data_IF_214931129798
#
_entry.id   IF_214931129798
#
_cell.length_a   1.000
_cell.length_b   1.000
_cell.length_c   1.000
_cell.angle_alpha   90.00
_cell.angle_beta   90.00
_cell.angle_gamma   90.00
#
_symmetry.space_group_name_H-M   'P 1'
#
loop_
_entity.id
_entity.type
_entity.pdbx_description
1 polymer ?
#
# COMPACT_ATOMS: atom_id res chain seq x y z
N UNK A 1 -21.43 -24.01 24.40
CA UNK A 1 -20.62 -22.11 24.32
C UNK A 1 -22.26 -21.63 23.54
N UNK A 2 -22.95 -20.82 24.01
CA UNK A 2 -23.94 -20.55 22.98
C UNK A 2 -23.14 -19.40 22.00
N UNK A 3 -23.24 -19.56 20.85
CA UNK A 3 -22.21 -18.81 19.99
C UNK A 3 -23.08 -16.92 19.89
N UNK A 4 -22.39 -16.52 20.47
CA UNK A 4 -22.93 -14.71 20.67
C UNK A 4 -23.12 -14.22 19.30
N UNK A 5 -24.37 -13.62 18.97
CA UNK A 5 -25.23 -13.32 17.27
C UNK A 5 -24.22 -12.03 17.42
N UNK A 6 -23.14 -11.92 16.33
CA UNK A 6 -22.88 -10.64 15.82
C UNK A 6 -24.11 -9.48 15.61
N UNK A 7 -23.65 -8.38 15.88
CA UNK A 7 -24.59 -7.24 15.79
C UNK A 7 -24.21 -6.98 13.84
N UNK A 8 -25.24 -6.47 13.65
CA UNK A 8 -25.09 -5.52 12.27
C UNK A 8 -24.11 -5.32 11.71
N UNK A 9 -23.47 -4.28 12.71
CA UNK A 9 -22.29 -3.72 12.31
C UNK A 9 -21.08 -4.43 12.37
N UNK A 10 -21.07 -5.61 13.08
CA UNK A 10 -20.32 -6.43 12.93
C UNK A 10 -20.23 -7.62 12.00
N UNK A 11 -21.20 -7.61 11.78
CA UNK A 11 -21.21 -8.58 10.47
C UNK A 11 -20.63 -7.57 9.30
N UNK A 12 -21.02 -6.14 9.12
CA UNK A 12 -20.61 -5.66 8.07
C UNK A 12 -19.42 -5.94 7.87
N UNK A 13 -18.69 -5.34 8.94
CA UNK A 13 -16.84 -5.17 9.11
C UNK A 13 -16.69 -6.72 8.86
N UNK A 14 -17.15 -7.50 9.18
CA UNK A 14 -16.83 -8.75 8.63
C UNK A 14 -16.49 -9.16 7.21
N UNK A 15 -17.48 -8.56 6.66
CA UNK A 15 -17.49 -8.77 4.80
C UNK A 15 -16.61 -7.66 4.99
N UNK A 16 -16.69 -6.50 5.21
CA UNK A 16 -15.32 -5.69 4.49
C UNK A 16 -13.93 -5.88 4.87
N UNK A 17 -13.63 -7.03 5.96
CA UNK A 17 -12.49 -7.79 6.22
C UNK A 17 -12.35 -8.60 5.24
N UNK A 18 -12.99 -9.63 5.04
CA UNK A 18 -12.88 -11.06 3.68
C UNK A 18 -12.57 -9.92 2.48
N UNK A 19 -13.72 -8.92 1.72
CA UNK A 19 -13.19 -8.25 0.91
C UNK A 19 -11.94 -7.62 0.68
N UNK A 20 -11.05 -7.29 1.97
CA UNK A 20 -10.08 -6.98 1.59
C UNK A 20 -8.91 -7.99 1.51
N UNK A 21 -9.03 -9.37 2.89
CA UNK A 21 -8.17 -10.50 2.34
C UNK A 21 -8.58 -11.13 0.53
N UNK A 22 -9.65 -10.90 0.54
CA UNK A 22 -9.45 -11.57 -0.98
C UNK A 22 -8.66 -10.70 -2.10
N UNK A 23 -8.88 -9.32 -1.75
CA UNK A 23 -8.26 -8.17 -2.81
C UNK A 23 -6.98 -8.65 -2.32
N UNK A 24 -6.49 -8.89 -1.43
CA UNK A 24 -4.82 -9.36 -1.31
C UNK A 24 -4.45 -10.26 -1.86
N UNK A 25 -5.28 -11.56 -1.21
CA UNK A 25 -4.50 -13.01 -1.23
C UNK A 25 -5.18 -13.80 -2.72
N UNK A 26 -5.68 -13.19 -3.77
CA UNK A 26 -5.84 -13.43 -5.16
C UNK A 26 -4.70 -13.08 -5.90
N UNK A 27 -4.48 -11.44 -5.67
CA UNK A 27 -3.32 -11.37 -6.73
C UNK A 27 -1.87 -12.23 -6.34
N UNK A 28 -1.89 -12.15 -4.66
CA UNK A 28 -0.87 -12.39 -4.10
C UNK A 28 -0.27 -13.99 -4.65
N UNK A 29 -1.38 -15.07 -4.82
CA UNK A 29 -1.54 -16.00 -5.13
C UNK A 29 -1.13 -16.35 -6.79
N UNK A 30 -1.48 -15.11 -7.49
CA UNK A 30 -1.14 -15.12 -9.44
C UNK A 30 0.17 -15.04 -8.64
N UNK A 31 0.87 -14.02 -8.18
CA UNK A 31 1.79 -13.32 -8.12
C UNK A 31 2.56 -14.79 -7.92
N UNK A 32 2.71 -15.39 -6.86
CA UNK A 32 3.50 -17.12 -6.26
C UNK A 32 3.64 -18.12 -7.48
N UNK A 33 3.05 -18.03 -8.15
CA UNK A 33 2.49 -19.01 -9.30
C UNK A 33 3.03 -18.37 -10.85
N UNK A 34 2.96 -17.30 -11.09
CA UNK A 34 3.59 -16.35 -12.38
C UNK A 34 4.83 -15.40 -12.22
N UNK A 35 4.79 -15.25 -10.93
CA UNK A 35 5.65 -14.07 -10.67
C UNK A 35 7.07 -14.00 -11.42
N UNK A 36 7.66 -15.12 -11.74
CA UNK A 36 8.88 -15.09 -12.74
C UNK A 36 8.79 -14.91 -14.39
N UNK A 37 7.63 -15.54 -14.67
CA UNK A 37 6.71 -14.69 -16.06
C UNK A 37 6.52 -13.24 -16.04
N UNK A 38 6.06 -12.77 -15.05
CA UNK A 38 5.17 -11.51 -14.76
C UNK A 38 6.71 -10.64 -14.93
N UNK A 39 7.67 -10.83 -13.97
CA UNK A 39 8.63 -10.28 -13.71
C UNK A 39 10.29 -10.26 -15.46
N UNK A 40 10.13 -11.75 -15.24
CA UNK A 40 10.53 -11.79 -17.09
C UNK A 40 10.11 -10.94 -18.11
N UNK A 41 8.53 -10.72 -18.26
CA UNK A 41 7.82 -10.01 -19.00
C UNK A 41 8.15 -8.68 -19.16
N UNK A 42 8.21 -7.81 -17.62
CA UNK A 42 8.69 -6.27 -17.10
C UNK A 42 10.23 -6.22 -17.92
N UNK A 43 11.53 -7.42 -17.73
CA UNK A 43 12.21 -7.49 -18.02
C UNK A 43 12.71 -6.75 -19.28
N UNK A 44 12.42 -8.33 -20.01
CA UNK A 44 12.66 -8.26 -21.70
C UNK A 44 11.76 -7.85 -22.67
N UNK A 45 10.32 -7.76 -22.40
CA UNK A 45 9.88 -7.47 -23.52
C UNK A 45 9.85 -5.95 -23.85
N UNK A 46 9.95 -5.59 -25.04
CA UNK A 46 10.13 -4.52 -26.08
C UNK A 46 9.34 -3.88 -25.71
N UNK A 47 7.95 -4.19 -25.28
CA UNK A 47 6.76 -2.67 -25.37
C UNK A 47 6.97 -1.63 -24.31
N UNK A 48 6.66 -0.76 -24.43
CA UNK A 48 6.90 0.39 -23.84
C UNK A 48 6.57 0.27 -22.28
N UNK A 49 7.46 0.65 -21.46
CA UNK A 49 8.05 0.67 -20.47
C UNK A 49 6.48 0.63 -19.43
N UNK A 50 5.86 1.59 -19.80
CA UNK A 50 4.02 1.57 -19.02
C UNK A 50 3.45 0.63 -19.02
N UNK A 51 3.43 -0.42 -20.54
CA UNK A 51 2.40 -1.14 -20.71
C UNK A 51 3.22 -2.61 -19.80
N UNK A 52 4.37 -3.18 -19.76
CA UNK A 52 5.14 -4.29 -19.66
C UNK A 52 5.11 -3.54 -18.13
N UNK A 53 4.68 -2.89 -17.17
CA UNK A 53 4.87 -2.63 -15.62
C UNK A 53 3.69 -2.84 -15.18
N UNK A 54 1.70 -2.18 -15.94
CA UNK A 54 0.77 -2.73 -15.39
C UNK A 54 0.88 -3.98 -14.59
N UNK A 55 1.20 -5.27 -14.70
CA UNK A 55 0.88 -6.67 -14.47
C UNK A 55 1.79 -6.30 -13.01
N UNK A 56 2.81 -5.85 -12.88
CA UNK A 56 3.80 -5.67 -11.50
C UNK A 56 2.86 -5.06 -10.66
N UNK A 57 2.14 -3.24 -11.55
CA UNK A 57 1.55 -2.55 -10.38
C UNK A 57 0.21 -3.17 -10.07
N UNK A 58 -0.49 -3.60 -10.72
CA UNK A 58 -1.20 -4.50 -10.04
C UNK A 58 -1.13 -5.40 -9.14
N UNK A 59 -0.21 -6.38 -9.19
CA UNK A 59 -0.24 -6.90 -7.88
C UNK A 59 -0.21 -5.99 -6.55
N UNK A 60 1.15 -5.02 -7.09
CA UNK A 60 1.72 -4.16 -6.04
C UNK A 60 0.59 -3.47 -5.05
N UNK A 61 -0.20 -2.79 -6.06
CA UNK A 61 -1.29 -2.10 -5.60
C UNK A 61 -1.97 -2.88 -4.96
N UNK A 62 -3.11 -4.07 -5.08
CA UNK A 62 -3.23 -5.19 -4.47
C UNK A 62 -2.99 -5.62 -3.31
N UNK A 63 -1.68 -5.59 -2.93
CA UNK A 63 -1.00 -5.60 -1.72
C UNK A 63 -1.33 -4.20 -0.92
N UNK A 64 -0.73 -3.34 -1.48
CA UNK A 64 -0.44 -1.69 -0.50
C UNK A 64 -1.86 -1.66 -0.41
N UNK A 65 -3.22 -2.14 -0.79
CA UNK A 65 -4.45 -2.00 -0.37
C UNK A 65 -5.42 -1.26 -1.12
N UNK A 66 -5.37 -1.86 -2.24
CA UNK A 66 -6.43 -1.87 -3.01
C UNK A 66 -7.79 -2.70 -2.51
N UNK A 67 -7.50 -3.36 -1.99
CA UNK A 67 -8.69 -3.82 -1.00
C UNK A 67 -9.58 -2.95 -0.01
N UNK A 68 -9.03 -2.19 0.67
CA UNK A 68 -9.03 -1.10 1.62
C UNK A 68 -9.84 0.07 0.70
N UNK A 69 -9.17 0.34 -0.46
CA UNK A 69 -10.52 0.90 -1.21
C UNK A 69 -11.45 0.91 -1.96
N UNK A 70 -11.49 -0.80 -1.96
CA UNK A 70 -12.76 -0.73 -2.72
C UNK A 70 -14.28 -1.15 -1.72
N UNK A 71 -13.47 -1.42 0.03
CA UNK A 71 -14.84 -0.85 0.42
C UNK A 71 -14.85 -0.15 1.16
N UNK A 72 -14.15 0.94 1.18
CA UNK A 72 -14.61 2.36 1.21
C UNK A 72 -15.28 3.06 -0.08
N UNK A 73 -15.03 2.95 -1.62
CA UNK A 73 -15.50 3.14 -2.51
C UNK A 73 -17.23 1.95 -2.42
N UNK A 74 -17.27 1.06 -2.19
CA UNK A 74 -18.48 0.17 -2.09
C UNK A 74 -19.40 0.85 -1.11
N UNK A 75 -18.78 1.20 0.10
CA UNK A 75 -19.79 1.83 1.26
C UNK A 75 -19.98 3.00 1.10
N UNK A 76 -19.59 3.74 0.21
CA UNK A 76 -19.43 5.42 0.16
C UNK A 76 -19.19 6.12 1.37
N UNK A 77 -17.78 5.29 2.21
CA UNK A 77 -17.17 6.17 3.69
C UNK A 77 -16.69 7.04 3.38
N UNK A 78 -16.66 7.90 3.88
CA UNK A 78 -15.86 9.58 3.59
C UNK A 78 -14.26 9.26 3.95
N UNK A 79 -13.29 9.71 3.05
CA UNK A 79 -12.10 9.55 3.94
C UNK A 79 -11.51 10.31 4.50
N UNK A 80 -12.07 11.34 4.84
CA UNK A 80 -12.15 11.86 6.33
C UNK A 80 -12.21 10.84 7.53
N UNK A 81 -12.88 9.87 7.90
CA UNK A 81 -13.64 9.03 8.56
C UNK A 81 -12.04 7.88 8.58
N UNK A 82 -11.24 8.08 7.72
CA UNK A 82 -9.61 7.25 7.97
C UNK A 82 -8.58 8.37 8.26
N UNK A 83 -9.05 9.62 8.94
CA UNK A 83 -7.62 10.79 8.66
C UNK A 83 -6.83 11.24 7.76
N UNK A 84 -7.66 10.81 6.89
CA UNK A 84 -7.35 12.15 5.32
C UNK A 84 -7.89 13.68 5.48
N UNK A 85 -7.71 14.17 6.38
CA UNK A 85 -8.23 15.57 6.60
C UNK A 85 -6.95 16.85 6.71
N UNK A 86 -7.27 17.54 6.09
CA UNK A 86 -6.09 18.70 5.76
C UNK A 86 -5.77 19.49 7.01
N UNK A 87 -6.42 18.88 8.19
CA UNK A 87 -5.75 20.12 9.41
C UNK A 87 -4.51 19.34 9.96
N UNK A 88 -3.60 20.14 10.07
CA UNK A 88 -2.20 19.57 10.78
C UNK A 88 -2.04 19.13 9.78
N UNK A 89 -1.82 18.93 8.54
CA UNK A 89 -0.91 18.59 7.79
C UNK A 89 0.78 18.47 7.65
N UNK A 90 0.74 20.29 7.69
CA UNK A 90 2.32 19.80 7.97
C UNK A 90 3.03 19.78 9.22
N UNK A 91 2.21 20.33 10.36
CA UNK A 91 2.48 19.24 11.63
C UNK A 91 2.73 18.01 11.77
N UNK A 92 1.98 16.73 11.04
CA UNK A 92 1.71 15.58 10.87
C UNK A 92 3.41 15.54 10.37
N UNK A 93 3.20 15.83 9.05
CA UNK A 93 4.76 15.92 8.47
C UNK A 93 6.53 16.21 9.62
N UNK A 94 5.84 17.35 9.90
CA UNK A 94 7.18 17.37 10.54
C UNK A 94 7.01 16.30 11.75
N UNK A 95 6.40 16.15 12.63
CA UNK A 95 6.28 14.77 13.18
C UNK A 95 6.62 13.77 13.36
N UNK A 96 6.43 13.36 11.52
CA UNK A 96 7.01 12.16 11.40
C UNK A 96 8.21 12.12 11.00
N UNK A 97 8.90 13.62 10.33
CA UNK A 97 10.15 14.02 10.32
C UNK A 97 11.15 13.34 11.36
N UNK A 98 10.47 14.46 12.41
CA UNK A 98 10.69 14.12 14.02
C UNK A 98 11.51 12.34 14.51
N UNK A 99 10.44 12.11 14.20
CA UNK A 99 10.68 10.10 14.64
C UNK A 99 11.16 9.61 13.54
N UNK A 100 11.32 10.18 12.52
CA UNK A 100 12.31 9.17 11.75
C UNK A 100 13.78 9.68 11.63
N UNK A 101 13.87 11.00 12.14
CA UNK A 101 15.71 11.16 12.46
C UNK A 101 16.37 10.41 13.64
N UNK A 102 15.92 9.82 14.17
CA UNK A 102 16.79 8.37 15.29
C UNK A 102 17.30 7.53 14.19
N UNK A 103 15.77 6.82 13.57
CA UNK A 103 16.25 5.76 12.61
C UNK A 103 17.22 5.95 11.64
N UNK A 104 17.09 7.14 11.21
CA UNK A 104 17.80 7.95 9.53
C UNK A 104 19.44 7.78 10.39
N UNK A 105 19.81 8.61 11.81
CA UNK A 105 20.87 8.84 12.53
C UNK A 105 21.68 7.18 12.56
N UNK A 106 20.88 6.25 12.59
CA UNK A 106 21.59 4.78 13.39
C UNK A 106 21.79 4.67 11.81
N UNK A 107 21.27 4.43 11.12
CA UNK A 107 21.46 3.70 9.69
C UNK A 107 22.28 4.14 9.38
N UNK A 108 22.50 5.80 9.16
CA UNK A 108 24.00 6.58 8.62
C UNK A 108 25.05 6.30 9.46
N UNK A 109 25.09 5.74 10.72
CA UNK A 109 26.23 5.43 12.00
C UNK A 109 26.78 4.01 11.56
N UNK A 110 25.44 3.18 10.87
CA UNK A 110 26.32 2.06 11.05
C UNK A 110 26.51 1.59 9.38
N UNK A 111 26.96 2.52 8.69
CA UNK A 111 27.13 2.75 7.22
C UNK A 111 26.13 1.71 5.98
N UNK A 112 24.78 2.08 7.14
CA UNK A 112 23.61 0.72 6.28
C UNK A 112 23.02 1.71 4.90
N UNK A 113 22.88 2.55 4.69
CA UNK A 113 22.68 3.58 3.92
C UNK A 113 23.35 3.77 2.24
N UNK A 114 22.83 2.74 1.54
CA UNK A 114 23.12 2.43 0.17
C UNK A 114 22.65 3.68 -0.66
N UNK A 115 21.63 4.33 -0.50
CA UNK A 115 21.27 5.28 -1.33
C UNK A 115 20.56 6.37 -0.63
N UNK A 116 20.63 7.73 -0.62
CA UNK A 116 19.25 9.02 -0.16
C UNK A 116 18.23 8.50 -1.29
N UNK A 117 18.02 8.19 -2.08
CA UNK A 117 16.62 7.71 -2.71
C UNK A 117 15.92 6.42 -1.66
N UNK A 118 14.80 7.01 -1.55
CA UNK A 118 14.28 5.55 -0.30
C UNK A 118 13.69 4.60 -1.94
N UNK A 119 13.72 3.69 -1.24
CA UNK A 119 13.54 2.56 -2.46
C UNK A 119 14.05 1.99 -3.82
N UNK A 120 14.90 2.82 -3.44
CA UNK A 120 16.58 2.42 -4.78
C UNK A 120 16.44 0.79 -5.32
N UNK A 121 16.98 0.08 -4.18
CA UNK A 121 16.98 -1.40 -4.04
C UNK A 121 15.79 -1.87 -4.85
N UNK A 122 14.68 -1.27 -4.59
CA UNK A 122 13.94 -2.39 -5.11
C UNK A 122 13.70 -2.26 -6.67
N UNK A 123 13.17 -3.40 -7.44
CA UNK A 123 13.60 -3.38 -8.60
C UNK A 123 13.12 -2.95 -9.34
N UNK A 124 11.67 -2.10 -9.08
CA UNK A 124 10.70 -1.75 -9.97
C UNK A 124 11.48 0.10 -9.69
N UNK A 125 11.74 0.27 -8.66
CA UNK A 125 12.44 2.00 -8.74
C UNK A 125 14.00 2.07 -9.33
N UNK A 126 14.45 0.84 -9.74
CA UNK A 126 15.68 0.47 -10.39
C UNK A 126 15.57 0.73 -11.80
N UNK A 127 14.46 0.09 -12.58
CA UNK A 127 13.78 0.05 -13.92
C UNK A 127 13.08 1.53 -14.12
N UNK A 128 12.66 2.10 -13.37
CA UNK A 128 11.93 3.14 -13.49
C UNK A 128 13.32 4.55 -13.90
N UNK A 129 14.14 4.06 -12.66
CA UNK A 129 14.98 5.30 -12.55
C UNK A 129 16.08 5.14 -13.44
N UNK A 130 16.33 3.86 -14.08
CA UNK A 130 17.26 3.69 -15.47
C UNK A 130 16.62 3.46 -16.80
N UNK A 131 15.33 4.42 -16.96
CA UNK A 131 14.84 5.22 -18.09
C UNK A 131 14.65 6.93 -18.71
N UNK A 132 14.56 7.13 -19.59
CA UNK A 132 14.47 8.15 -20.36
C UNK A 132 13.86 9.62 -19.59
N UNK A 133 14.03 10.85 -19.27
CA UNK A 133 13.31 11.71 -18.49
C UNK A 133 12.02 12.04 -19.63
N UNK A 134 11.03 11.92 -19.07
CA UNK A 134 9.78 12.38 -17.68
C UNK A 134 9.64 10.88 -17.21
N UNK A 135 9.80 9.66 -17.71
CA UNK A 135 9.56 8.65 -17.37
C UNK A 135 10.40 8.21 -15.78
N UNK A 136 11.20 8.44 -15.91
CA UNK A 136 12.19 7.94 -14.58
C UNK A 136 11.44 8.94 -13.39
N UNK A 137 11.27 9.83 -13.50
CA UNK A 137 10.54 10.66 -11.82
C UNK A 137 8.81 10.49 -11.84
N UNK A 138 8.31 10.40 -12.93
CA UNK A 138 6.93 9.89 -13.13
C UNK A 138 6.84 8.52 -12.56
N UNK A 139 7.44 7.47 -12.87
CA UNK A 139 7.38 6.26 -12.56
C UNK A 139 7.98 5.85 -10.87
N UNK A 140 8.91 6.84 -10.46
CA UNK A 140 9.13 6.93 -9.05
C UNK A 140 8.59 7.43 -8.37
N UNK A 141 7.78 8.56 -8.12
CA UNK A 141 6.70 9.23 -7.65
C UNK A 141 5.46 8.37 -7.48
N UNK A 142 5.22 7.51 -8.74
CA UNK A 142 3.86 6.59 -8.74
C UNK A 142 4.30 5.09 -7.44
N UNK A 143 5.44 4.95 -7.10
CA UNK A 143 6.30 4.28 -6.21
C UNK A 143 5.79 4.41 -5.18
N UNK A 144 6.26 5.40 -5.16
CA UNK A 144 6.71 6.61 -3.69
C UNK A 144 4.92 6.86 -3.27
N UNK A 145 4.14 7.30 -3.92
CA UNK A 145 2.70 7.01 -4.10
C UNK A 145 1.89 6.03 -3.08
N UNK A 146 2.20 4.67 -4.54
CA UNK A 146 1.95 3.69 -3.92
C UNK A 146 1.92 3.18 -2.44
N UNK A 147 3.39 2.65 -2.60
CA UNK A 147 3.88 1.67 -1.01
C UNK A 147 3.75 3.37 -0.16
N UNK A 148 3.84 5.04 -0.04
CA UNK A 148 4.17 5.67 1.07
C UNK A 148 2.39 6.07 1.64
N UNK A 149 1.47 6.28 0.44
CA UNK A 149 0.11 6.74 0.87
C UNK A 149 -0.73 5.45 0.75
N UNK A 150 -1.12 4.92 0.16
CA UNK A 150 -1.93 3.72 0.21
C UNK A 150 -1.69 2.70 0.93
N UNK A 151 -0.34 2.21 1.21
CA UNK A 151 0.09 0.97 2.36
C UNK A 151 -0.15 1.58 3.32
N UNK A 152 0.51 3.07 3.68
CA UNK A 152 0.05 3.68 4.90
C UNK A 152 -1.41 3.43 5.13
N UNK A 153 -2.12 4.35 4.46
CA UNK A 153 -3.97 4.02 4.46
C UNK A 153 -4.87 3.35 4.87
N UNK A 154 -3.98 1.79 4.06
CA UNK A 154 -4.72 0.59 4.10
C UNK A 154 -4.82 0.05 5.28
N UNK A 155 -3.49 0.21 6.22
CA UNK A 155 -3.24 -0.31 7.74
C UNK A 155 -4.52 1.00 8.56
N UNK A 156 -4.98 2.07 8.62
CA UNK A 156 -5.73 2.77 9.51
C UNK A 156 -6.97 1.97 8.78
N UNK A 157 -7.46 1.48 7.75
CA UNK A 157 -8.54 1.10 6.98
C UNK A 157 -9.29 -0.67 7.89
N UNK A 158 -8.06 -1.43 7.61
CA UNK A 158 -7.93 -3.00 8.34
C UNK A 158 -8.23 -2.47 9.87
N UNK A 159 -7.17 -1.48 10.56
CA UNK A 159 -7.46 -1.20 12.30
C UNK A 159 -8.87 -1.21 12.04
N UNK A 160 -9.51 -0.23 11.45
CA UNK A 160 -10.68 0.63 12.09
C UNK A 160 -11.69 -0.63 11.66
N UNK A 161 -11.96 -1.29 10.51
CA UNK A 161 -12.78 -2.36 10.47
C UNK A 161 -12.48 -3.74 11.39
N UNK A 162 -11.21 -3.37 11.82
CA UNK A 162 -11.00 -4.86 13.08
C UNK A 162 -11.65 -3.82 14.00
N UNK A 163 -11.55 -2.99 14.99
CA UNK A 163 -12.14 -2.39 15.56
C UNK A 163 -13.56 -2.57 15.74
N UNK A 164 -14.62 -2.08 14.63
CA UNK A 164 -15.75 -2.39 14.37
C UNK A 164 -16.18 -3.64 14.87
N UNK A 165 -15.45 -4.82 14.18
CA UNK A 165 -15.82 -6.28 14.20
C UNK A 165 -15.52 -6.35 16.08
N UNK A 166 -14.47 -6.28 16.55
CA UNK A 166 -14.71 -6.67 17.88
C UNK A 166 -14.51 -5.66 19.13
N UNK A 167 -14.60 -4.78 19.00
CA UNK A 167 -14.97 -3.80 20.12
C UNK A 167 -16.12 -3.01 20.25
N UNK A 168 -16.91 -3.19 18.59
CA UNK A 168 -17.97 -2.64 18.35
C UNK A 168 -18.83 -2.52 20.09
N UNK A 169 -19.48 -1.90 20.66
CA UNK A 169 -19.97 -1.46 22.16
C UNK A 169 -21.25 -2.25 22.36
N UNK A 170 -21.43 -2.90 22.46
CA UNK A 170 -22.79 -3.43 23.28
C UNK A 170 -24.14 -2.33 23.15
#
# INVERSE_FOLDING_TARGET
MKKKELSIEQKKADKDLNIIIYATLIPLIIYLIFGNDIMNFAKTSEMNIWLRFIPVMLVQFSLAGLGSLIVICYRKEELKEYGLVKNNFFKTIILSLVVCIPSMIFLLVNNEINSYLPLKGCFFTSLFLNSNYPTNILGYILIAFVWGIVEGFNYVVISKKINERYISKN
#
